data_IF_770422195765
#
_entry.id   IF_770422195765
#
_cell.length_a   1.000
_cell.length_b   1.000
_cell.length_c   1.000
_cell.angle_alpha   90.00
_cell.angle_beta   90.00
_cell.angle_gamma   90.00
#
_symmetry.space_group_name_H-M   'P 1'
#
loop_
_entity.id
_entity.type
_entity.pdbx_description
1 polymer ?
#
# COMPACT_ATOMS: atom_id res chain seq x y z
N UNK A 1 12.72 8.44 -25.28
CA UNK A 1 12.41 6.85 -24.87
C UNK A 1 13.15 7.06 -23.59
N UNK A 2 12.68 6.85 -22.16
CA UNK A 2 13.19 6.84 -21.08
C UNK A 2 13.85 5.56 -21.08
N UNK A 3 15.16 5.28 -21.18
CA UNK A 3 15.94 4.42 -20.96
C UNK A 3 15.78 4.04 -18.87
N UNK A 4 15.12 2.91 -19.03
CA UNK A 4 15.07 2.35 -17.89
C UNK A 4 15.64 1.57 -17.61
N UNK A 5 16.75 2.32 -16.81
CA UNK A 5 18.42 2.11 -16.50
C UNK A 5 17.92 0.88 -15.10
N UNK A 6 17.92 -0.56 -15.57
CA UNK A 6 17.80 -1.81 -14.87
C UNK A 6 18.65 -1.24 -13.79
N UNK A 7 18.26 -1.65 -12.64
CA UNK A 7 19.12 -1.75 -11.43
C UNK A 7 19.88 -3.02 -10.96
N UNK A 8 21.25 -3.17 -10.69
CA UNK A 8 22.32 -3.98 -10.53
C UNK A 8 21.17 -4.51 -9.67
N UNK A 9 21.39 -6.35 -9.40
CA UNK A 9 20.97 -6.51 -8.14
C UNK A 9 21.04 -6.36 -6.75
N UNK A 10 22.61 -5.84 -6.14
CA UNK A 10 22.97 -5.57 -5.01
C UNK A 10 22.63 -3.92 -4.53
N UNK A 11 22.43 -2.99 -5.51
CA UNK A 11 21.44 -1.91 -5.66
C UNK A 11 19.54 -2.08 -5.44
N UNK A 12 19.51 -2.86 -6.06
CA UNK A 12 17.73 -3.38 -6.03
C UNK A 12 17.80 -3.70 -4.43
N UNK A 13 18.51 -4.48 -3.79
CA UNK A 13 18.81 -5.35 -2.48
C UNK A 13 18.05 -3.98 -1.37
N UNK A 14 19.78 -2.51 -1.67
CA UNK A 14 19.81 -1.73 -0.65
C UNK A 14 18.26 -0.89 -0.94
N UNK A 15 17.96 -0.74 -2.19
CA UNK A 15 17.00 0.02 -2.55
C UNK A 15 15.38 -0.17 -1.69
N UNK A 16 15.25 -1.63 -1.54
CA UNK A 16 14.66 -2.31 -0.58
C UNK A 16 14.88 -2.47 1.01
N UNK A 17 16.13 -2.74 1.09
CA UNK A 17 16.02 -2.57 2.19
C UNK A 17 16.16 -0.88 3.32
N UNK A 18 16.52 0.27 2.16
CA UNK A 18 16.23 1.35 2.56
C UNK A 18 14.52 1.53 2.68
N UNK A 19 13.66 1.30 1.46
CA UNK A 19 12.35 1.21 2.05
C UNK A 19 11.65 0.31 2.86
N UNK A 20 12.05 -0.74 3.14
CA UNK A 20 11.96 -0.93 4.72
C UNK A 20 12.41 -0.62 5.75
N UNK A 21 12.82 0.11 6.02
CA UNK A 21 13.60 1.34 7.02
C UNK A 21 12.53 2.83 7.16
N UNK A 22 11.90 2.94 5.93
CA UNK A 22 11.38 4.13 5.59
C UNK A 22 10.09 3.94 6.02
N UNK A 23 9.32 3.39 5.92
CA UNK A 23 7.92 2.50 5.81
C UNK A 23 7.63 2.80 7.33
N UNK A 24 8.38 3.01 8.84
CA UNK A 24 7.83 3.36 10.12
C UNK A 24 7.54 4.66 9.85
N UNK A 25 8.45 5.52 9.14
CA UNK A 25 8.07 7.21 9.44
C UNK A 25 6.51 7.32 8.02
N UNK A 26 6.62 6.73 7.22
CA UNK A 26 5.71 6.72 5.98
C UNK A 26 4.35 6.70 6.84
N UNK A 27 4.40 5.95 7.45
CA UNK A 27 3.39 4.60 8.15
C UNK A 27 2.41 6.49 9.27
N UNK A 28 3.46 6.25 10.05
CA UNK A 28 3.33 7.76 11.40
C UNK A 28 2.71 8.39 10.11
N UNK A 29 3.49 9.33 9.31
CA UNK A 29 3.06 10.36 8.58
C UNK A 29 1.46 10.31 7.70
N UNK A 30 1.16 9.30 7.47
CA UNK A 30 0.28 8.98 7.03
C UNK A 30 -0.79 7.88 7.50
N UNK A 31 -1.46 8.32 8.63
CA UNK A 31 -2.40 7.49 9.65
C UNK A 31 -3.79 7.08 8.57
N UNK A 32 -3.83 7.43 7.64
CA UNK A 32 -5.08 7.48 6.38
C UNK A 32 -4.48 5.64 5.66
N UNK A 33 -5.09 4.81 6.01
CA UNK A 33 -5.03 3.34 5.18
C UNK A 33 -4.40 3.57 3.68
N UNK A 34 -5.92 4.00 3.18
CA UNK A 34 -5.49 4.62 1.57
C UNK A 34 -4.27 5.47 1.37
N UNK A 35 -4.38 6.37 1.63
CA UNK A 35 -3.17 7.09 1.81
C UNK A 35 -1.84 6.07 1.64
N UNK A 36 -1.55 5.66 3.01
CA UNK A 36 -0.36 4.68 2.82
C UNK A 36 -0.38 3.67 1.80
N UNK A 37 -1.24 3.56 1.62
CA UNK A 37 -2.04 1.74 0.45
C UNK A 37 -1.30 2.89 -1.04
N UNK A 38 -1.61 4.07 -1.04
CA UNK A 38 -1.29 4.05 -2.54
C UNK A 38 -0.08 4.62 -2.40
N UNK A 39 0.90 5.28 -1.58
CA UNK A 39 2.32 5.14 -1.48
C UNK A 39 2.84 4.03 -1.75
N UNK A 40 2.95 2.85 -1.21
CA UNK A 40 2.88 1.76 -1.14
C UNK A 40 3.10 1.03 -2.44
N UNK A 41 1.75 1.16 -3.32
CA UNK A 41 1.43 1.04 -4.14
C UNK A 41 2.63 1.41 -5.60
N UNK A 42 2.67 3.04 -5.54
CA UNK A 42 3.24 3.68 -6.11
C UNK A 42 4.83 3.06 -6.36
N UNK A 43 4.87 2.85 -5.09
CA UNK A 43 6.71 2.48 -4.72
C UNK A 43 7.09 1.26 -5.30
N UNK A 44 5.98 0.24 -4.90
CA UNK A 44 5.82 -1.07 -5.49
C UNK A 44 6.54 -1.09 -7.01
N UNK A 45 5.37 -0.82 -7.60
CA UNK A 45 5.48 -0.39 -9.24
C UNK A 45 6.87 0.45 -9.75
N UNK A 46 7.42 1.40 -9.02
CA UNK A 46 8.60 1.82 -9.24
C UNK A 46 9.71 1.05 -9.26
N UNK A 47 9.83 0.31 -8.40
CA UNK A 47 10.80 -0.74 -7.52
C UNK A 47 10.51 -1.99 -8.87
N UNK A 48 9.37 -2.77 -9.25
CA UNK A 48 9.14 -3.33 -10.40
C UNK A 48 9.99 -3.19 -11.62
N UNK A 49 9.25 -1.69 -11.96
CA UNK A 49 10.00 -1.36 -13.34
C UNK A 49 11.33 -1.21 -13.69
N UNK A 50 12.27 -0.83 -12.42
CA UNK A 50 13.99 -0.94 -12.30
C UNK A 50 14.24 -2.07 -12.66
N UNK A 51 13.47 -3.43 -12.22
CA UNK A 51 13.89 -4.53 -11.90
C UNK A 51 13.75 -5.62 -12.89
N UNK A 52 15.30 -6.17 -13.65
CA UNK A 52 15.24 -6.66 -14.79
C UNK A 52 14.51 -8.09 -14.72
N UNK A 53 13.91 -8.41 -15.67
CA UNK A 53 13.05 -10.08 -15.89
C UNK A 53 13.14 -11.06 -14.80
N UNK A 54 14.46 -11.66 -14.97
CA UNK A 54 15.14 -12.35 -13.92
C UNK A 54 14.87 -12.22 -12.62
N UNK A 55 15.33 -11.65 -12.19
CA UNK A 55 15.03 -10.73 -11.03
C UNK A 55 13.58 -10.63 -10.20
N UNK A 56 12.49 -10.25 -11.03
CA UNK A 56 11.38 -9.94 -10.78
C UNK A 56 10.90 -11.24 -9.73
N UNK A 57 10.62 -12.20 -10.08
CA UNK A 57 10.06 -13.45 -9.03
C UNK A 57 10.26 -12.78 -7.69
N UNK A 58 11.47 -12.92 -7.57
CA UNK A 58 12.70 -12.95 -6.50
C UNK A 58 12.04 -11.55 -5.43
N UNK A 59 12.24 -10.21 -6.10
CA UNK A 59 12.10 -8.89 -5.93
C UNK A 59 9.91 -8.89 -5.98
N UNK A 60 9.57 -9.50 -6.39
CA UNK A 60 7.87 -9.11 -5.69
C UNK A 60 7.66 -10.47 -4.64
N UNK A 61 8.15 -11.20 -4.14
CA UNK A 61 7.94 -12.04 -3.19
C UNK A 61 8.88 -11.28 -1.71
N UNK A 62 9.45 -11.23 -2.40
CA UNK A 62 10.35 -9.92 -1.42
C UNK A 62 9.04 -8.69 -0.81
N UNK A 63 8.68 -8.09 -1.64
CA UNK A 63 7.83 -7.07 -1.34
C UNK A 63 6.73 -7.64 -1.05
N UNK A 64 6.02 -8.62 -1.25
CA UNK A 64 4.75 -9.39 -0.49
C UNK A 64 4.45 -9.16 0.68
N UNK A 65 5.84 -9.76 1.06
CA UNK A 65 6.13 -10.17 2.62
C UNK A 65 6.42 -8.99 3.36
N UNK A 66 7.18 -8.48 2.63
CA UNK A 66 7.01 -6.72 3.35
C UNK A 66 5.35 -6.02 3.29
N UNK A 67 4.62 -5.88 2.59
CA UNK A 67 3.22 -5.47 2.01
C UNK A 67 2.37 -6.51 3.05
N UNK A 68 2.55 -7.52 3.43
CA UNK A 68 1.70 -8.41 4.09
C UNK A 68 1.95 -7.98 5.65
N UNK A 69 3.22 -7.57 6.43
CA UNK A 69 4.05 -7.57 7.51
C UNK A 69 3.13 -5.67 7.72
N UNK A 70 3.01 -4.78 6.46
CA UNK A 70 2.07 -3.71 6.83
C UNK A 70 0.72 -3.90 6.43
N UNK A 71 0.03 -4.46 6.48
CA UNK A 71 -1.16 -4.65 5.75
C UNK A 71 -1.59 -4.26 4.91
N UNK A 72 -0.47 -4.11 3.62
CA UNK A 72 -0.88 -3.68 2.24
C UNK A 72 -0.68 -4.33 1.07
N UNK A 73 -1.95 -5.14 0.47
CA UNK A 73 -1.33 -5.93 -0.71
C UNK A 73 -0.91 -5.24 -1.74
N UNK A 74 -0.24 -6.47 -2.38
CA UNK A 74 0.46 -5.64 -3.84
C UNK A 74 -0.79 -5.77 -4.85
N UNK A 75 -1.10 -4.87 -5.21
CA UNK A 75 -1.69 -4.84 -7.05
C UNK A 75 -3.01 -4.00 -6.90
N UNK A 76 -3.51 -3.66 -5.39
CA UNK A 76 -4.26 -2.99 -4.97
C UNK A 76 -4.12 -1.33 -5.05
N UNK A 77 -3.83 -0.46 -6.23
CA UNK A 77 -4.33 0.83 -6.18
C UNK A 77 -6.01 1.12 -5.47
N UNK A 78 -5.62 1.94 -4.40
CA UNK A 78 -7.14 2.12 -4.31
C UNK A 78 -7.43 3.63 -4.87
N UNK A 79 -8.14 3.33 -5.90
CA UNK A 79 -8.46 4.17 -6.78
C UNK A 79 -9.59 4.95 -6.26
N UNK A 80 -10.19 4.88 -5.28
CA UNK A 80 -12.10 5.26 -4.80
C UNK A 80 -11.93 5.61 -3.04
N UNK A 81 -11.67 6.29 -2.35
CA UNK A 81 -12.01 6.53 -0.88
C UNK A 81 -13.67 6.02 -1.26
N UNK A 82 -13.65 4.79 -0.69
CA UNK A 82 -14.77 4.46 -0.32
C UNK A 82 -15.87 5.05 0.56
N UNK A 83 -17.10 6.01 0.16
CA UNK A 83 -17.12 6.58 0.95
C UNK A 83 -17.74 6.53 1.96
N UNK A 84 -17.83 6.69 3.62
CA UNK A 84 -18.06 6.41 4.46
C UNK A 84 -19.57 6.01 4.27
N UNK A 85 -20.34 4.84 4.51
CA UNK A 85 -21.64 5.00 5.19
C UNK A 85 -21.96 5.81 6.02
N UNK A 86 -23.13 6.97 5.73
CA UNK A 86 -23.68 7.65 6.75
C UNK A 86 -24.47 6.63 7.40
N UNK A 87 -23.69 6.45 8.75
CA UNK A 87 -24.16 6.04 9.70
C UNK A 87 -25.56 6.46 9.69
N UNK A 88 -26.45 5.79 9.22
CA UNK A 88 -28.04 6.03 9.21
C UNK A 88 -28.15 5.21 10.80
N UNK A 89 -28.38 6.08 11.90
CA UNK A 89 -28.53 6.17 12.79
C UNK A 89 -30.13 4.95 12.55
N UNK A 90 -30.31 3.67 13.20
CA UNK A 90 -31.53 3.46 13.33
C UNK A 90 -32.18 4.13 14.37
N UNK A 91 -32.51 5.57 14.17
CA UNK A 91 -33.51 5.51 15.02
C UNK A 91 -34.93 4.70 15.36
N UNK A 92 -33.97 3.69 16.49
CA UNK A 92 -35.02 2.83 17.11
C UNK A 92 -36.62 3.51 17.30
N UNK A 93 -37.25 3.55 16.74
CA UNK A 93 -38.72 3.73 17.05
C UNK A 93 -38.92 2.85 17.85
N UNK A 94 -38.56 2.53 19.10
CA UNK A 94 -39.45 2.13 20.40
C UNK A 94 -40.25 2.73 20.86
N UNK A 95 -41.96 1.79 21.07
CA UNK A 95 -42.80 2.25 21.42
C UNK A 95 -43.41 2.35 22.42
N UNK A 96 -43.85 3.12 22.59
CA UNK A 96 -45.01 3.78 24.21
C UNK A 96 -44.53 5.27 24.45
N UNK A 97 -46.18 5.93 24.13
CA UNK A 97 -46.44 6.93 25.36
C UNK A 97 -48.17 7.22 24.86
N UNK A 98 -48.89 6.63 25.42
CA UNK A 98 -49.57 6.87 26.52
C UNK A 98 -50.62 8.07 26.05
N UNK A 99 -51.91 8.22 26.24
CA UNK A 99 -52.91 9.05 26.16
C UNK A 99 -53.68 8.33 25.73
#
# INVERSE_FOLDING_TARGET
MAETRTLDPDALHARLEQFEQELPGLHARHPGTFAFANIWAERYEAILAQTPEHLKPSIERRLERIGIRWGVMPGVRVTRQMPSMPSVFLRRRSPFAIG
#
